data_IF_614910380257
#
_entry.id   IF_614910380257
#
_cell.length_a   1.000
_cell.length_b   1.000
_cell.length_c   1.000
_cell.angle_alpha   90.00
_cell.angle_beta   90.00
_cell.angle_gamma   90.00
#
_symmetry.space_group_name_H-M   'P 1'
#
loop_
_entity.id
_entity.type
_entity.pdbx_description
1 polymer ?
#
# COMPACT_ATOMS: atom_id res chain seq x y z
N UNK A 1 1.47 -10.48 -20.75
CA UNK A 1 1.98 -11.31 -19.20
C UNK A 1 0.83 -11.32 -19.03
N UNK A 2 -0.47 -12.28 -18.60
CA UNK A 2 -1.77 -12.68 -18.31
C UNK A 2 -1.91 -11.83 -16.61
N UNK A 3 -1.08 -11.44 -15.81
CA UNK A 3 -1.09 -10.92 -14.64
C UNK A 3 0.17 -9.83 -14.28
N UNK A 4 -0.13 -9.24 -13.49
CA UNK A 4 1.06 -8.25 -13.16
C UNK A 4 0.76 -8.03 -11.31
N UNK A 5 1.71 -7.56 -10.76
CA UNK A 5 1.97 -7.07 -9.66
C UNK A 5 1.65 -5.83 -9.43
N UNK A 6 0.75 -5.49 -8.43
CA UNK A 6 0.56 -4.25 -8.32
C UNK A 6 0.85 -3.46 -6.66
N UNK A 7 2.06 -2.64 -6.93
CA UNK A 7 2.36 -2.22 -5.35
C UNK A 7 1.24 -1.50 -5.02
N UNK A 8 0.91 -2.08 -3.28
CA UNK A 8 -0.49 -1.60 -2.58
C UNK A 8 0.00 -1.21 -1.15
N UNK A 9 -0.47 -0.75 -0.07
CA UNK A 9 -0.19 -0.76 1.21
C UNK A 9 -1.79 -1.24 1.77
N UNK A 10 -1.65 -1.90 3.15
CA UNK A 10 -2.74 -1.78 4.07
C UNK A 10 -3.76 -0.81 3.97
N UNK A 11 -3.43 0.16 3.66
CA UNK A 11 -4.81 1.74 3.52
C UNK A 11 -4.65 1.69 1.86
N UNK A 12 -4.87 1.29 1.18
CA UNK A 12 -4.78 2.06 -0.36
C UNK A 12 -6.13 1.30 -0.55
N UNK A 13 -7.04 1.44 -1.50
CA UNK A 13 -7.96 0.76 -1.97
C UNK A 13 -7.69 -0.33 -2.59
N UNK A 14 -8.25 -1.67 -2.87
CA UNK A 14 -7.98 -2.59 -3.61
C UNK A 14 -7.70 -2.37 -4.97
N UNK A 15 -6.75 -2.77 -5.70
CA UNK A 15 -6.49 -2.67 -7.15
C UNK A 15 -7.50 -3.29 -8.04
N UNK A 16 -8.44 -2.62 -9.12
CA UNK A 16 -8.77 -3.56 -10.15
C UNK A 16 -7.97 -4.66 -10.29
N UNK A 17 -8.98 -5.89 -10.75
CA UNK A 17 -9.04 -7.35 -11.37
C UNK A 17 -7.83 -7.87 -10.03
N UNK A 18 -7.92 -7.45 -8.74
CA UNK A 18 -7.01 -8.21 -7.88
C UNK A 18 -7.75 -9.65 -7.78
N UNK A 19 -6.86 -10.78 -7.25
CA UNK A 19 -7.19 -12.08 -7.82
C UNK A 19 -7.55 -12.50 -6.16
N UNK A 20 -8.46 -12.46 -6.27
CA UNK A 20 -9.41 -13.42 -4.76
C UNK A 20 -8.69 -14.87 -4.27
N UNK A 21 -8.12 -14.88 -3.12
CA UNK A 21 -7.23 -15.97 -2.76
C UNK A 21 -8.46 -17.25 -1.86
N UNK A 22 -9.21 -16.09 -1.38
CA UNK A 22 -10.86 -17.70 -0.74
C UNK A 22 -10.99 -16.72 0.75
N UNK A 23 -11.76 -16.83 1.62
CA UNK A 23 -11.79 -16.37 2.59
C UNK A 23 -10.93 -16.33 3.92
N UNK A 24 -11.47 -15.51 4.96
CA UNK A 24 -10.75 -15.60 6.55
C UNK A 24 -11.42 -15.91 7.68
N UNK A 25 -10.97 -16.40 8.19
CA UNK A 25 -11.73 -16.34 9.46
C UNK A 25 -12.84 -15.89 10.51
N UNK A 26 -13.46 -14.42 9.88
CA UNK A 26 -14.37 -13.54 9.57
C UNK A 26 -15.29 -13.47 8.60
N UNK A 27 -14.65 -14.48 7.53
CA UNK A 27 -15.65 -14.42 6.11
C UNK A 27 -15.10 -13.22 5.23
N UNK A 28 -14.03 -12.09 5.55
CA UNK A 28 -13.75 -11.40 4.81
C UNK A 28 -13.00 -12.07 3.87
N UNK A 29 -13.51 -11.84 2.14
CA UNK A 29 -12.36 -12.10 1.02
C UNK A 29 -11.28 -11.46 1.30
N UNK A 30 -9.90 -12.58 1.14
CA UNK A 30 -8.88 -12.39 1.56
C UNK A 30 -8.47 -12.72 -0.10
N UNK A 31 -6.90 -11.56 -0.29
CA UNK A 31 -6.84 -11.78 -1.85
C UNK A 31 -5.12 -11.71 -1.70
N UNK A 32 -4.93 -12.24 -3.21
CA UNK A 32 -3.56 -12.96 -3.03
C UNK A 32 -2.54 -11.55 -3.32
N UNK A 33 -1.97 -11.39 -2.59
CA UNK A 33 -0.99 -10.59 -2.53
C UNK A 33 1.11 -11.46 -2.17
N UNK A 34 1.87 -10.27 -2.48
CA UNK A 34 3.24 -10.50 -2.22
C UNK A 34 4.22 -9.61 -1.35
N UNK A 35 4.96 -10.09 -0.37
CA UNK A 35 5.49 -8.80 0.56
C UNK A 35 7.07 -9.77 0.86
N UNK A 36 8.27 -8.50 0.81
CA UNK A 36 9.10 -8.82 1.25
C UNK A 36 9.35 -8.67 2.57
N UNK A 37 10.37 -9.67 3.14
CA UNK A 37 11.11 -9.76 4.66
C UNK A 37 12.10 -10.39 4.69
N UNK A 38 12.95 -9.77 5.36
CA UNK A 38 14.30 -10.17 5.39
C UNK A 38 14.80 -10.50 4.19
N UNK A 39 14.72 -9.92 2.92
CA UNK A 39 15.62 -10.03 1.79
C UNK A 39 14.50 -11.62 1.23
N UNK A 40 13.68 -12.03 1.75
CA UNK A 40 12.77 -13.09 1.19
C UNK A 40 11.16 -12.72 0.71
N UNK A 41 10.96 -12.86 -0.95
CA UNK A 41 9.65 -12.46 -1.55
C UNK A 41 8.48 -13.36 -1.22
N UNK A 42 7.75 -13.49 -0.06
CA UNK A 42 6.98 -14.09 0.58
C UNK A 42 5.32 -14.23 -0.06
N UNK A 43 4.56 -14.89 -0.12
CA UNK A 43 3.15 -14.70 -0.43
C UNK A 43 2.67 -13.89 0.50
N UNK A 44 1.57 -13.23 0.68
CA UNK A 44 0.72 -12.24 1.65
C UNK A 44 -0.37 -12.67 1.49
N UNK A 45 -0.97 -12.78 2.65
CA UNK A 45 -2.27 -12.92 2.67
C UNK A 45 -3.02 -11.95 3.00
N UNK A 46 -3.76 -10.81 2.04
CA UNK A 46 -3.77 -9.53 1.74
C UNK A 46 -5.88 -9.19 2.46
N UNK A 47 -5.68 -9.01 3.55
CA UNK A 47 -7.26 -8.86 4.38
C UNK A 47 -7.78 -7.32 4.20
N UNK A 48 -8.54 -7.07 3.15
CA UNK A 48 -8.82 -5.43 3.31
C UNK A 48 -9.66 -5.09 4.61
N UNK A 49 -10.56 -6.07 5.12
CA UNK A 49 -11.04 -5.94 6.48
C UNK A 49 -10.71 -4.99 7.63
N UNK A 50 -9.04 -6.13 7.91
CA UNK A 50 -8.42 -5.97 8.57
C UNK A 50 -7.38 -4.57 8.10
N UNK A 51 -6.59 -3.80 6.95
CA UNK A 51 -6.70 -3.31 6.39
C UNK A 51 -4.76 -3.51 6.69
N UNK A 52 -4.56 -4.83 6.39
CA UNK A 52 -3.45 -5.64 6.76
C UNK A 52 -2.91 -6.68 5.63
N UNK A 53 -1.56 -7.04 5.08
CA UNK A 53 -1.41 -8.26 4.83
C UNK A 53 -0.92 -9.28 6.05
N UNK A 54 -0.97 -10.20 5.56
CA UNK A 54 -0.14 -11.91 6.72
C UNK A 54 0.69 -12.51 5.58
N UNK A 55 1.76 -12.57 5.74
CA UNK A 55 2.82 -13.22 5.59
C UNK A 55 3.20 -14.84 6.39
N UNK A 56 3.26 -15.86 6.28
CA UNK A 56 3.82 -17.20 7.35
C UNK A 56 5.44 -16.72 6.78
N UNK A 57 5.89 -17.04 8.08
CA UNK A 57 7.42 -17.58 8.15
C UNK A 57 7.63 -17.71 9.48
N UNK A 58 9.03 -18.85 9.48
CA UNK A 58 9.52 -19.60 10.60
C UNK A 58 8.31 -20.16 11.88
N UNK A 59 7.63 -20.68 11.94
CA UNK A 59 6.29 -20.75 12.50
C UNK A 59 5.05 -19.85 12.70
N UNK A 60 5.50 -18.28 13.05
CA UNK A 60 4.93 -17.26 12.70
C UNK A 60 3.82 -16.81 11.59
N UNK A 61 2.86 -15.94 12.15
CA UNK A 61 1.93 -15.41 10.91
C UNK A 61 2.48 -14.14 11.06
N UNK A 62 2.94 -13.40 10.34
CA UNK A 62 3.72 -12.30 10.41
C UNK A 62 2.97 -11.00 9.53
N UNK A 63 2.45 -9.78 10.32
CA UNK A 63 1.64 -9.12 9.58
C UNK A 63 2.85 -7.85 8.88
N UNK A 64 1.86 -7.20 7.91
CA UNK A 64 2.70 -6.40 6.64
C UNK A 64 1.61 -5.30 6.21
N UNK A 65 2.01 -4.26 6.23
CA UNK A 65 1.77 -3.24 5.87
C UNK A 65 2.04 -2.55 4.43
N UNK A 66 2.58 -2.75 3.74
CA UNK A 66 3.57 -2.54 2.47
C UNK A 66 3.75 -3.98 1.83
N UNK A 67 2.35 -4.43 0.50
CA UNK A 67 2.59 -5.61 -0.32
C UNK A 67 2.56 -5.19 -1.86
N UNK A 68 2.68 -6.11 -2.60
CA UNK A 68 2.09 -6.04 -3.75
C UNK A 68 0.84 -6.99 -4.00
N UNK A 69 -0.47 -6.42 -4.83
CA UNK A 69 -1.09 -7.27 -4.70
C UNK A 69 -1.17 -7.55 -6.27
N UNK A 70 -1.61 -9.40 -6.23
CA UNK A 70 -1.55 -9.64 -7.83
C UNK A 70 -2.94 -9.25 -7.97
N UNK A 71 -2.78 -8.55 -9.81
CA UNK A 71 -3.80 -8.26 -10.58
C UNK A 71 -3.70 -9.01 -11.85
N UNK A 72 -4.95 -9.63 -12.29
CA UNK A 72 -5.12 -10.27 -13.86
C UNK A 72 -6.13 -11.24 -14.16
N UNK A 73 -6.51 -11.48 -15.20
CA UNK A 73 -7.18 -12.71 -15.75
C UNK A 73 -6.44 -13.63 -15.87
N UNK A 74 -7.51 -14.83 -16.09
CA UNK A 74 -6.72 -16.71 -16.91
C UNK A 74 -5.81 -16.90 -15.78
N UNK A 75 -6.41 -16.81 -14.35
CA UNK A 75 -5.50 -17.29 -13.19
C UNK A 75 -6.47 -18.35 -12.77
N UNK A 76 -6.41 -20.11 -12.59
CA UNK A 76 -6.88 -21.28 -12.26
C UNK A 76 -6.06 -21.80 -11.05
N UNK A 77 -7.01 -22.02 -9.80
CA UNK A 77 -6.72 -22.59 -8.50
C UNK A 77 -6.78 -24.26 -9.41
N UNK A 78 -6.04 -25.59 -9.16
CA UNK A 78 -5.52 -26.63 -9.34
C UNK A 78 -5.19 -27.21 -8.58
N UNK A 79 -6.01 -28.35 -8.07
CA UNK A 79 -5.64 -29.06 -7.37
C UNK A 79 -3.93 -29.67 -7.52
N UNK A 80 -2.98 -29.67 -6.51
CA UNK A 80 -1.74 -30.34 -6.24
C UNK A 80 -1.99 -31.53 -5.87
N UNK A 81 -0.94 -32.14 -6.32
CA UNK A 81 -1.22 -34.00 -6.17
C UNK A 81 0.17 -34.14 -5.99
N UNK A 82 0.93 -35.00 -5.13
CA UNK A 82 2.07 -35.23 -4.43
C UNK A 82 3.00 -34.33 -4.93
N UNK A 83 2.21 -33.04 -4.35
CA UNK A 83 3.56 -32.01 -4.23
C UNK A 83 4.30 -31.60 -5.54
N UNK A 84 4.21 -32.30 -6.52
CA UNK A 84 4.35 -31.82 -8.26
C UNK A 84 4.13 -30.18 -8.66
N UNK A 85 4.92 -29.73 -8.72
CA UNK A 85 4.94 -28.00 -9.25
C UNK A 85 4.40 -28.33 -10.72
N UNK A 86 3.13 -27.80 -11.18
CA UNK A 86 2.94 -27.79 -12.92
C UNK A 86 4.01 -26.61 -13.25
N UNK A 87 4.52 -26.63 -14.14
CA UNK A 87 5.47 -25.43 -14.79
C UNK A 87 4.75 -24.13 -15.30
N UNK A 88 3.23 -24.17 -15.17
CA UNK A 88 2.95 -22.99 -15.66
C UNK A 88 2.03 -22.53 -13.78
N UNK A 89 2.83 -23.29 -13.04
CA UNK A 89 2.52 -22.32 -11.36
C UNK A 89 2.91 -20.93 -11.73
N UNK A 90 2.02 -20.16 -10.81
CA UNK A 90 2.66 -18.59 -10.77
C UNK A 90 3.45 -18.42 -9.67
N UNK A 91 4.41 -18.01 -9.84
CA UNK A 91 5.92 -17.31 -9.28
C UNK A 91 5.40 -16.08 -8.51
N UNK A 92 5.28 -16.25 -7.11
CA UNK A 92 5.30 -15.24 -6.27
C UNK A 92 6.25 -14.14 -6.40
N UNK A 93 7.43 -14.96 -6.17
CA UNK A 93 9.20 -14.02 -6.12
C UNK A 93 10.09 -15.75 -5.36
N UNK A 94 10.98 -14.96 -4.77
CA UNK A 94 12.50 -15.89 -4.72
C UNK A 94 12.89 -15.86 -3.38
N UNK A 95 13.06 -16.91 -2.34
CA UNK A 95 13.77 -16.36 -1.66
C UNK A 95 15.17 -15.88 -1.68
N UNK A 96 15.84 -15.08 -0.35
CA UNK A 96 17.48 -14.78 0.03
C UNK A 96 18.32 -15.65 -0.58
N UNK A 97 17.83 -17.07 -0.86
CA UNK A 97 18.92 -18.40 -1.33
C UNK A 97 18.29 -18.67 -2.68
N UNK A 98 17.91 -17.99 -3.84
CA UNK A 98 16.94 -18.18 -4.80
C UNK A 98 15.87 -18.80 -5.08
N UNK A 99 15.49 -19.38 -3.69
CA UNK A 99 14.56 -20.66 -3.80
C UNK A 99 13.35 -20.06 -4.34
N UNK A 100 12.46 -20.98 -5.55
CA UNK A 100 11.21 -20.21 -5.91
C UNK A 100 9.82 -20.42 -4.96
N UNK A 101 8.94 -19.29 -4.53
CA UNK A 101 8.12 -19.67 -3.82
C UNK A 101 6.59 -19.26 -4.63
N UNK A 102 6.14 -20.35 -4.66
CA UNK A 102 4.82 -20.44 -5.54
C UNK A 102 3.68 -20.29 -4.52
N UNK A 103 2.13 -19.78 -4.64
CA UNK A 103 0.99 -19.72 -4.71
C UNK A 103 0.10 -20.32 -4.39
N UNK A 104 -0.31 -20.70 -3.43
CA UNK A 104 -1.26 -22.44 -2.87
C UNK A 104 -2.31 -21.31 -1.95
N UNK A 105 -3.41 -22.62 -1.85
CA UNK A 105 -4.46 -22.51 -0.79
C UNK A 105 -4.77 -23.63 -0.48
N UNK A 106 -5.28 -23.52 0.67
CA UNK A 106 -5.38 -24.71 1.15
C UNK A 106 -7.31 -24.68 2.04
N UNK A 107 -7.76 -25.71 2.19
CA UNK A 107 -8.78 -25.58 3.25
C UNK A 107 -8.21 -25.53 4.88
N UNK A 108 -8.50 -24.88 5.83
CA UNK A 108 -8.58 -25.06 7.10
C UNK A 108 -9.08 -24.37 8.44
N UNK A 109 -9.45 -25.10 9.02
CA UNK A 109 -10.73 -24.84 9.98
C UNK A 109 -12.15 -23.96 9.66
N UNK A 110 -12.21 -24.40 8.30
CA UNK A 110 -13.49 -23.96 7.63
C UNK A 110 -13.20 -22.76 6.88
N UNK A 111 -12.19 -22.31 6.10
CA UNK A 111 -11.93 -21.55 5.81
C UNK A 111 -10.76 -21.57 4.42
N UNK A 112 -11.17 -21.01 3.40
CA UNK A 112 -10.01 -21.48 2.75
C UNK A 112 -8.95 -20.09 2.19
N UNK A 113 -7.78 -20.61 2.23
CA UNK A 113 -6.57 -19.33 3.00
C UNK A 113 -5.69 -19.75 2.14
N UNK A 114 -4.89 -18.43 1.81
CA UNK A 114 -3.76 -18.54 0.69
C UNK A 114 -2.23 -18.52 1.53
N UNK A 115 -1.51 -19.33 0.95
CA UNK A 115 -0.18 -19.48 1.38
C UNK A 115 1.04 -19.76 0.60
N UNK A 116 2.22 -19.73 1.48
CA UNK A 116 3.41 -20.00 0.06
C UNK A 116 3.68 -21.75 0.28
N UNK A 117 3.85 -22.16 -1.10
CA UNK A 117 3.96 -23.43 -1.34
C UNK A 117 5.91 -23.51 -1.35
N UNK A 118 6.35 -24.66 -0.38
CA UNK A 118 7.67 -24.86 -0.48
C UNK A 118 8.11 -25.91 -1.06
N UNK A 119 9.22 -26.39 -2.24
CA UNK A 119 9.15 -27.72 -2.61
C UNK A 119 9.94 -27.93 -2.19
N UNK A 120 10.76 -27.58 -1.23
CA UNK A 120 11.65 -28.31 -0.14
C UNK A 120 11.20 -29.17 0.58
N UNK A 121 10.06 -28.48 1.53
CA UNK A 121 9.52 -29.42 2.49
C UNK A 121 7.89 -29.92 1.78
N UNK A 122 7.76 -29.67 0.61
CA UNK A 122 6.79 -30.48 -0.04
C UNK A 122 5.21 -30.05 1.01
N UNK A 123 5.31 -28.64 0.89
CA UNK A 123 3.82 -28.37 1.82
C UNK A 123 3.29 -26.70 1.78
N UNK A 124 2.16 -26.39 1.84
CA UNK A 124 1.66 -25.27 1.91
C UNK A 124 1.99 -24.89 3.61
N UNK A 125 2.44 -23.84 3.09
CA UNK A 125 2.20 -22.58 4.52
C UNK A 125 1.43 -21.85 4.86
N UNK A 126 0.38 -21.69 5.83
CA UNK A 126 -0.51 -20.65 5.15
C UNK A 126 -0.24 -19.43 6.95
N UNK A 127 -0.38 -18.54 7.02
CA UNK A 127 -1.01 -17.15 8.27
C UNK A 127 -1.80 -17.75 8.49
N UNK A 128 -2.72 -18.20 9.81
CA UNK A 128 -3.50 -18.01 10.09
C UNK A 128 -3.65 -18.22 11.75
N UNK A 129 -4.28 -17.00 12.69
CA UNK A 129 -4.57 -16.64 13.81
C UNK A 129 -2.84 -16.63 14.32
N UNK A 130 -2.12 -15.94 13.71
CA UNK A 130 -0.85 -15.27 14.61
C UNK A 130 0.50 -16.44 14.35
N UNK A 131 0.03 -17.65 13.65
CA UNK A 131 0.82 -18.50 13.68
C UNK A 131 0.92 -19.34 11.84
N UNK A 132 1.99 -20.07 11.77
CA UNK A 132 1.96 -20.43 10.39
C UNK A 132 1.68 -21.65 10.65
N UNK A 133 0.90 -22.70 9.66
CA UNK A 133 0.16 -23.68 9.58
C UNK A 133 0.34 -24.59 8.33
N UNK A 134 1.05 -26.08 8.58
CA UNK A 134 1.51 -26.52 7.55
C UNK A 134 0.31 -27.53 7.16
N UNK A 135 0.16 -27.38 5.44
CA UNK A 135 -0.71 -28.32 5.08
C UNK A 135 -0.25 -29.00 4.24
N UNK A 136 -0.79 -30.52 3.87
CA UNK A 136 0.15 -31.70 3.02
C UNK A 136 -0.76 -31.63 1.48
N UNK A 137 -2.37 -30.65 1.81
CA UNK A 137 -3.35 -31.06 0.84
C UNK A 137 -3.73 -29.46 0.47
N UNK A 138 -3.33 -28.93 -0.85
CA UNK A 138 -3.43 -27.61 -1.26
C UNK A 138 -3.76 -27.78 -3.52
N UNK A 139 -4.28 -26.64 -3.22
CA UNK A 139 -4.88 -26.52 -4.98
C UNK A 139 -3.63 -25.12 -5.01
N UNK A 140 -2.75 -24.84 -6.10
CA UNK A 140 -1.78 -24.27 -6.74
C UNK A 140 -2.55 -23.39 -7.81
N UNK A 141 -1.78 -22.08 -7.62
CA UNK A 141 -2.27 -21.04 -8.45
C UNK A 141 -1.44 -21.43 -10.03
N UNK A 142 -2.03 -21.27 -11.09
CA UNK A 142 -1.57 -21.62 -12.07
C UNK A 142 -2.26 -20.17 -13.42
N UNK A 143 -0.80 -20.07 -14.22
CA UNK A 143 -1.33 -19.54 -15.41
C UNK A 143 -2.20 -20.35 -16.52
N UNK A 144 -3.07 -20.02 -17.17
CA UNK A 144 -3.83 -20.76 -17.69
C UNK A 144 -3.38 -19.99 -19.25
N UNK A 145 -2.93 -20.43 -20.22
CA UNK A 145 -2.83 -19.91 -21.31
C UNK A 145 -3.51 -20.29 -22.31
N UNK A 146 -4.24 -19.36 -22.52
CA UNK A 146 -5.11 -19.48 -23.44
C UNK A 146 -4.35 -19.87 -24.87
N UNK A 147 -4.73 -21.32 -25.38
CA UNK A 147 -4.72 -22.07 -26.44
C UNK A 147 -5.34 -21.13 -27.10
N UNK A 148 -5.56 -20.24 -28.12
CA UNK A 148 -6.43 -19.94 -28.87
C UNK A 148 -6.04 -21.18 -29.59
N UNK A 149 -6.86 -21.96 -29.96
CA UNK A 149 -6.85 -23.27 -30.90
C UNK A 149 -6.14 -22.55 -32.33
N UNK A 150 -4.98 -23.09 -32.20
CA UNK A 150 -4.17 -22.52 -33.58
C UNK A 150 -5.24 -22.57 -34.62
N UNK A 151 -5.41 -21.95 -35.56
CA UNK A 151 -5.09 -22.83 -37.47
C UNK A 151 -4.08 -23.38 -37.47
N UNK A 152 -4.18 -24.38 -37.12
CA UNK A 152 -3.77 -25.52 -37.47
C UNK A 152 -3.97 -25.30 -39.13
N UNK A 153 -3.13 -25.32 -40.25
CA UNK A 153 -3.95 -26.11 -41.20
C UNK A 153 -4.17 -27.32 -41.22
N UNK A 154 -4.44 -28.31 -41.63
CA UNK A 154 -5.14 -29.71 -41.56
C UNK A 154 -3.26 -30.32 -42.13
N UNK A 155 -2.81 -31.05 -41.89
CA UNK A 155 -1.56 -31.95 -42.13
C UNK A 155 -2.25 -32.26 -43.94
N UNK A 156 -0.88 -32.06 -44.31
CA UNK A 156 -0.50 -32.15 -45.77
C UNK A 156 -1.10 -33.80 -45.97
N UNK A 157 -1.66 -33.91 -47.25
CA UNK A 157 -2.39 -35.10 -47.51
C UNK A 157 -0.98 -35.94 -47.44
N UNK A 158 -1.37 -37.76 -47.36
CA UNK A 158 0.11 -38.11 -47.09
C UNK A 158 0.53 -37.83 -48.62
N UNK A 159 2.26 -37.62 -48.82
CA UNK A 159 3.41 -38.11 -49.74
C UNK A 159 2.88 -39.37 -50.40
N UNK A 160 2.13 -39.31 -51.80
CA UNK A 160 2.02 -41.32 -52.24
C UNK A 160 2.89 -40.86 -53.22
N UNK A 161 3.84 -41.80 -52.93
CA UNK A 161 5.23 -42.17 -53.94
C UNK A 161 4.46 -42.19 -55.40
N UNK A 162 5.73 -42.15 -56.34
CA UNK A 162 5.63 -42.31 -57.48
C UNK A 162 4.61 -43.21 -58.50
N UNK A 163 3.61 -43.91 -58.88
CA UNK A 163 2.91 -44.08 -59.85
C UNK A 163 3.49 -43.67 -61.07
N UNK A 164 4.53 -43.98 -61.86
CA UNK A 164 4.82 -44.05 -63.51
C UNK A 164 4.07 -43.42 -64.20
N UNK A 165 4.11 -42.65 -64.66
CA UNK A 165 3.54 -41.17 -65.82
C UNK A 165 3.27 -42.34 -67.23
N UNK A 166 2.33 -41.69 -67.60
CA UNK A 166 1.68 -41.54 -68.96
C UNK A 166 2.25 -40.14 -69.78
N UNK A 167 2.60 -40.44 -70.86
CA UNK A 167 3.08 -39.24 -71.80
C UNK A 167 2.44 -38.18 -71.97
N UNK A 168 3.10 -37.07 -72.06
CA UNK A 168 2.45 -35.86 -72.81
C UNK A 168 1.69 -35.62 -73.65
N UNK A 169 0.24 -34.84 -73.54
CA UNK A 169 -0.16 -34.03 -74.69
C UNK A 169 0.46 -33.23 -75.38
N UNK A 170 0.02 -32.78 -76.50
CA UNK A 170 0.81 -31.71 -76.73
C UNK A 170 0.41 -30.13 -76.75
N UNK A 171 1.36 -29.01 -76.99
CA UNK A 171 1.16 -27.95 -77.04
C UNK A 171 0.06 -26.66 -77.92
N UNK A 172 -0.92 -26.50 -77.07
CA UNK A 172 -2.18 -25.65 -77.56
C UNK A 172 -1.43 -24.63 -78.74
N UNK A 173 -2.58 -24.20 -80.18
CA UNK A 173 -1.95 -23.22 -80.82
C UNK A 173 -2.29 -21.96 -80.12
N UNK A 174 -1.62 -21.21 -81.38
CA UNK A 174 -1.10 -19.62 -80.53
C UNK A 174 -2.70 -18.94 -81.05
N UNK A 175 -3.12 -17.79 -80.31
CA UNK A 175 -4.06 -17.10 -80.93
C UNK A 175 -3.95 -16.07 -81.77
N UNK A 176 -4.59 -15.97 -82.91
CA UNK A 176 -4.38 -14.52 -83.61
C UNK A 176 -4.55 -13.15 -83.11
N UNK A 177 -3.25 -12.36 -83.74
CA UNK A 177 -2.66 -11.12 -83.46
C UNK A 177 -4.16 -10.16 -83.39
N UNK A 178 -4.33 -9.32 -82.02
CA UNK A 178 -5.33 -8.49 -82.02
C UNK A 178 -5.00 -7.18 -82.59
N UNK A 179 -5.97 -6.21 -83.12
CA UNK A 179 -5.64 -4.66 -84.28
C UNK A 179 -5.30 -4.10 -82.63
N UNK A 180 -4.66 -2.75 -83.22
CA UNK A 180 -3.79 -1.72 -82.64
C UNK A 180 -4.53 -1.12 -81.45
N UNK A 181 -4.41 -0.94 -79.99
CA UNK A 181 -4.86 -0.57 -79.22
C UNK A 181 -4.64 1.38 -79.47
N UNK A 182 -5.61 2.00 -79.65
CA UNK A 182 -5.46 3.32 -79.30
C UNK A 182 -4.73 3.72 -78.11
N UNK A 183 -3.59 5.17 -78.59
CA UNK A 183 -2.57 5.57 -77.26
C UNK A 183 -4.14 5.84 -75.66
N UNK A 184 -3.41 5.34 -74.79
CA UNK A 184 -3.83 5.61 -73.54
C UNK A 184 -3.55 7.27 -73.17
N UNK A 185 -4.67 8.02 -72.62
CA UNK A 185 -4.62 9.39 -72.51
C UNK A 185 -3.57 10.06 -71.00
N UNK A 186 -2.69 9.42 -70.95
CA UNK A 186 -1.63 10.13 -70.18
C UNK A 186 -0.11 9.00 -70.09
N UNK A 187 0.74 9.42 -71.23
CA UNK A 187 2.28 9.53 -70.92
C UNK A 187 2.97 9.10 -69.16
N UNK A 188 3.73 8.00 -68.96
CA UNK A 188 4.37 8.99 -67.69
C UNK A 188 6.20 9.02 -68.49
N UNK A 189 6.22 10.07 -68.25
CA UNK A 189 7.65 10.93 -68.64
C UNK A 189 8.69 9.40 -68.43
N UNK A 190 9.65 9.50 -69.26
CA UNK A 190 10.86 8.86 -69.48
C UNK A 190 12.03 9.08 -68.38
N UNK A 191 11.97 8.03 -67.52
CA UNK A 191 13.18 7.95 -66.27
C UNK A 191 14.71 8.47 -66.88
N UNK A 192 14.69 8.72 -68.51
CA UNK A 192 16.57 9.26 -69.03
C UNK A 192 16.30 10.35 -68.98
N UNK A 193 15.23 11.27 -68.66
CA UNK A 193 15.24 13.17 -68.53
C UNK A 193 15.23 13.83 -67.40
N UNK A 194 15.20 12.84 -66.44
CA UNK A 194 15.74 13.87 -64.85
C UNK A 194 16.97 14.57 -64.85
N UNK A 195 16.56 15.81 -64.27
CA UNK A 195 17.92 16.95 -64.37
C UNK A 195 19.14 16.47 -63.21
N UNK A 196 18.81 15.35 -62.22
CA UNK A 196 19.88 15.08 -61.10
C UNK A 196 20.96 14.01 -62.01
N UNK A 197 22.24 13.75 -62.00
CA UNK A 197 23.17 12.70 -61.84
C UNK A 197 23.05 11.55 -60.59
N UNK A 198 22.56 10.10 -60.73
CA UNK A 198 22.49 9.29 -60.41
C UNK A 198 23.68 8.62 -59.61
N UNK A 199 24.32 10.16 -58.52
CA UNK A 199 25.79 9.60 -57.67
C UNK A 199 25.56 9.92 -56.24
N UNK A 200 24.48 10.62 -56.25
CA UNK A 200 24.65 10.75 -55.06
C UNK A 200 23.15 10.16 -53.86
N UNK A 201 23.52 8.96 -54.02
CA UNK A 201 22.97 8.12 -53.20
C UNK A 201 23.56 8.03 -51.74
N UNK A 202 22.93 8.13 -50.55
CA UNK A 202 23.13 8.44 -49.35
C UNK A 202 23.77 6.63 -48.88
N UNK A 203 24.63 6.67 -48.15
CA UNK A 203 24.92 5.73 -47.69
C UNK A 203 24.04 4.72 -47.25
N UNK A 204 23.85 3.16 -47.38
CA UNK A 204 23.30 2.12 -46.63
C UNK A 204 23.51 2.68 -45.05
N UNK A 205 22.55 2.91 -44.17
CA UNK A 205 22.31 2.63 -42.79
C UNK A 205 23.05 1.43 -41.87
N UNK A 206 24.45 1.69 -41.91
CA UNK A 206 25.15 0.21 -40.88
C UNK A 206 24.98 1.35 -39.71
N UNK A 207 24.59 0.57 -38.43
CA UNK A 207 24.96 0.48 -37.10
C UNK A 207 26.18 0.83 -36.57
N UNK A 208 26.45 1.96 -36.39
CA UNK A 208 28.03 2.08 -36.00
C UNK A 208 28.15 1.66 -34.67
N UNK A 209 29.03 1.42 -33.51
CA UNK A 209 29.20 1.17 -32.30
C UNK A 209 29.36 2.95 -31.89
N UNK A 210 28.76 3.00 -31.19
CA UNK A 210 28.89 4.30 -29.71
C UNK A 210 30.44 4.69 -29.54
N UNK A 211 30.82 6.03 -29.45
CA UNK A 211 32.64 6.65 -29.13
C UNK A 211 33.11 6.38 -28.00
N UNK A 212 33.82 6.20 -28.05
CA UNK A 212 34.70 6.40 -26.32
C UNK A 212 34.54 7.57 -26.17
N UNK A 213 34.73 7.68 -24.37
CA UNK A 213 34.90 9.24 -23.91
C UNK A 213 36.35 9.58 -23.91
N UNK A 214 36.88 10.79 -23.90
CA UNK A 214 38.19 11.66 -24.42
C UNK A 214 39.22 11.05 -23.47
N UNK A 215 40.60 10.81 -23.56
CA UNK A 215 41.68 10.47 -22.86
C UNK A 215 42.07 11.81 -22.17
N UNK A 216 42.38 12.45 -20.97
CA UNK A 216 42.87 14.10 -20.54
C UNK A 216 42.03 14.28 -19.26
N UNK A 217 42.24 12.94 -18.20
CA UNK A 217 41.87 13.76 -16.83
C UNK A 217 42.44 13.14 -15.68
N UNK A 218 43.72 13.37 -15.18
CA UNK A 218 44.35 12.83 -13.98
C UNK A 218 43.59 12.03 -12.76
N UNK A 219 42.99 11.60 -12.67
CA UNK A 219 42.45 10.13 -11.43
C UNK A 219 43.02 9.39 -10.62
N UNK A 220 44.07 10.26 -9.70
CA UNK A 220 44.77 9.31 -9.12
C UNK A 220 43.82 8.21 -8.21
N UNK A 221 43.89 6.99 -8.75
CA UNK A 221 43.24 5.97 -7.69
C UNK A 221 44.13 5.51 -6.63
N UNK A 222 43.35 5.29 -5.37
CA UNK A 222 44.07 4.48 -4.34
C UNK A 222 44.61 3.18 -5.00
N UNK A 223 45.25 2.16 -4.30
CA UNK A 223 46.08 1.12 -4.36
C UNK A 223 45.10 -0.10 -4.32
N UNK A 224 45.42 -1.43 -5.12
CA UNK A 224 44.29 -2.31 -4.64
C UNK A 224 45.26 -2.93 -3.33
N UNK A 225 44.38 -3.30 -2.34
CA UNK A 225 45.02 -4.34 -1.13
C UNK A 225 45.28 -5.72 -1.49
N UNK A 226 46.39 -5.98 -1.34
CA UNK A 226 46.99 -7.85 -1.54
C UNK A 226 46.02 -8.91 -0.71
N UNK A 227 45.80 -9.86 -1.50
CA UNK A 227 45.32 -10.70 -0.99
C UNK A 227 46.06 -11.48 0.60
N UNK A 228 45.54 -12.08 1.08
CA UNK A 228 46.28 -12.52 2.64
C UNK A 228 46.32 -13.83 2.15
N UNK A 229 47.30 -14.81 2.58
CA UNK A 229 48.17 -15.91 2.16
C UNK A 229 47.05 -17.26 2.86
N UNK A 230 47.10 -18.52 1.99
CA UNK A 230 46.58 -19.31 1.92
C UNK A 230 47.68 -20.15 3.48
N UNK A 231 46.84 -20.43 4.77
CA UNK A 231 47.63 -21.26 5.81
C UNK A 231 47.81 -20.47 6.77
N UNK A 232 46.89 -20.77 7.58
CA UNK A 232 46.92 -20.44 9.15
C UNK A 232 46.07 -20.82 9.78
N UNK A 233 45.97 -21.84 10.82
CA UNK A 233 45.23 -22.24 11.90
C UNK A 233 44.86 -20.93 12.78
N UNK A 234 43.60 -20.65 12.88
CA UNK A 234 43.15 -19.57 13.59
C UNK A 234 42.82 -20.39 15.04
N UNK A 235 43.57 -20.46 16.16
CA UNK A 235 43.01 -20.79 17.47
C UNK A 235 41.99 -19.24 17.43
N UNK A 236 40.40 -19.80 17.93
CA UNK A 236 39.26 -18.72 18.21
C UNK A 236 39.99 -18.31 19.48
N UNK A 237 39.77 -16.77 19.83
CA UNK A 237 39.51 -16.63 21.55
C UNK A 237 38.18 -17.23 21.85
N UNK A 238 38.44 -17.48 23.64
CA UNK A 238 37.26 -18.19 24.13
C UNK A 238 35.76 -17.18 23.61
N UNK A 239 34.60 -17.79 23.56
CA UNK A 239 33.29 -16.86 23.97
C UNK A 239 33.20 -16.08 25.08
N UNK A 240 32.95 -14.94 25.02
CA UNK A 240 32.72 -14.15 26.42
C UNK A 240 31.72 -14.62 27.38
N UNK A 241 31.98 -15.28 28.68
CA UNK A 241 30.99 -16.24 29.71
C UNK A 241 29.74 -15.42 29.54
N UNK A 242 28.66 -17.06 29.23
CA UNK A 242 27.23 -16.89 29.85
C UNK A 242 27.38 -15.79 31.02
N UNK A 243 26.12 -14.79 30.77
CA UNK A 243 25.54 -13.88 31.90
C UNK A 243 24.77 -14.89 32.36
N UNK A 244 24.77 -15.32 33.90
CA UNK A 244 23.88 -15.80 34.82
C UNK A 244 22.91 -14.84 34.85
N UNK A 245 21.86 -15.46 34.88
CA UNK A 245 20.63 -14.98 35.36
C UNK A 245 21.27 -14.17 36.96
N UNK A 246 21.33 -13.03 37.18
CA UNK A 246 21.71 -12.18 38.61
C UNK A 246 19.93 -13.17 39.28
N UNK A 247 19.91 -13.84 40.85
CA UNK A 247 19.09 -13.56 41.20
C UNK A 247 18.06 -12.65 41.73
N UNK A 248 16.77 -12.76 40.93
CA UNK A 248 15.80 -11.80 41.66
C UNK A 248 15.21 -11.90 43.19
N UNK A 249 15.75 -10.81 43.79
CA UNK A 249 15.57 -11.04 45.32
C UNK A 249 14.36 -10.23 44.90
N UNK A 250 13.16 -11.31 45.07
CA UNK A 250 11.65 -10.25 45.55
C UNK A 250 12.04 -9.46 46.16
N UNK A 251 11.67 -8.47 46.43
CA UNK A 251 11.34 -7.13 47.40
C UNK A 251 9.73 -7.49 47.77
N UNK A 252 9.54 -7.30 48.76
CA UNK A 252 8.03 -7.59 49.07
C UNK A 252 7.67 -5.78 48.74
N UNK A 253 5.89 -5.83 47.81
CA UNK A 253 5.24 -5.26 47.42
C UNK A 253 5.07 -3.80 48.58
N UNK A 254 5.41 -2.91 48.24
CA UNK A 254 4.46 -1.65 49.41
C UNK A 254 3.25 -1.77 49.53
N UNK A 255 2.64 -2.18 50.72
CA UNK A 255 1.97 -2.08 51.21
C UNK A 255 1.23 -0.59 51.24
N UNK A 256 0.37 -0.37 50.55
CA UNK A 256 -0.36 1.02 50.55
C UNK A 256 -1.35 0.79 52.01
N UNK A 257 -1.39 1.95 53.07
CA UNK A 257 -1.64 1.83 53.88
C UNK A 257 -2.68 2.74 53.56
N UNK A 258 -3.67 2.80 53.58
CA UNK A 258 -4.48 4.42 53.25
C UNK A 258 -4.15 5.39 54.78
N UNK A 259 -4.23 6.49 54.51
CA UNK A 259 -4.09 7.49 55.97
C UNK A 259 -5.11 8.13 56.68
N UNK A 260 -4.79 7.40 57.44
CA UNK A 260 -6.26 7.89 58.74
C UNK A 260 -6.86 9.20 58.37
N UNK A 261 -7.85 9.62 57.64
CA UNK A 261 -8.29 10.99 57.96
C UNK A 261 -9.50 10.94 58.74
N UNK A 262 -9.25 11.80 59.55
CA UNK A 262 -9.86 12.22 61.05
C UNK A 262 -10.96 13.10 60.61
N UNK A 263 -12.05 12.39 60.90
CA UNK A 263 -13.51 13.08 60.59
C UNK A 263 -13.81 14.54 61.36
N UNK A 264 -14.09 15.73 60.36
CA UNK A 264 -14.04 16.32 60.75
C UNK A 264 -15.93 16.71 60.59
N UNK A 265 -17.13 16.52 61.59
CA UNK A 265 -18.00 16.45 61.15
C UNK A 265 -19.00 18.24 60.79
N UNK A 266 -19.69 18.17 59.91
CA UNK A 266 -20.27 19.69 59.43
C UNK A 266 -21.45 19.10 58.47
N UNK A 267 -22.79 19.87 59.38
CA UNK A 267 -24.11 18.59 59.19
C UNK A 267 -24.95 18.70 57.93
N UNK A 268 -25.91 17.68 57.86
CA UNK A 268 -26.99 17.14 57.30
C UNK A 268 -27.84 18.88 56.11
N UNK A 269 -27.72 18.79 55.00
CA UNK A 269 -29.41 18.76 54.26
C UNK A 269 -29.75 17.90 53.01
N UNK A 270 -30.95 18.01 53.12
CA UNK A 270 -31.65 17.00 52.71
C UNK A 270 -31.44 16.51 51.14
N UNK A 271 -31.76 15.06 51.48
CA UNK A 271 -31.65 14.10 50.03
C UNK A 271 -32.82 14.50 49.20
N UNK A 272 -32.09 14.19 47.73
CA UNK A 272 -33.46 14.04 46.95
C UNK A 272 -33.60 12.55 46.46
N UNK A 273 -34.96 12.09 46.17
CA UNK A 273 -35.17 10.85 45.35
C UNK A 273 -35.34 11.42 44.04
N UNK A 274 -35.40 10.35 43.14
CA UNK A 274 -35.79 10.53 41.85
C UNK A 274 -36.83 10.35 41.43
N UNK A 275 -37.72 10.96 40.48
CA UNK A 275 -39.54 10.85 39.95
C UNK A 275 -39.27 10.68 38.90
N UNK A 276 -39.56 9.67 38.21
CA UNK A 276 -40.14 9.66 36.43
C UNK A 276 -41.69 9.89 36.84
N UNK A 277 -41.86 10.55 35.41
CA UNK A 277 -43.55 10.71 35.04
C UNK A 277 -43.68 12.37 35.37
N UNK A 278 -43.93 13.04 34.28
CA UNK A 278 -44.86 14.35 33.61
C UNK A 278 -45.36 14.31 32.09
N UNK A 279 -45.87 14.24 31.77
CA UNK A 279 -46.99 14.28 30.38
C UNK A 279 -47.07 15.58 29.86
N UNK A 280 -46.92 16.23 28.49
CA UNK A 280 -46.90 17.83 28.22
C UNK A 280 -48.38 18.23 27.70
N UNK A 281 -49.23 18.66 28.78
CA UNK A 281 -50.24 19.60 28.09
C UNK A 281 -50.38 20.49 29.29
N UNK A 282 -50.48 22.08 29.53
CA UNK A 282 -51.41 22.61 29.59
C UNK A 282 -50.82 24.38 29.82
N UNK A 283 -51.42 25.18 29.21
CA UNK A 283 -51.45 26.47 29.44
C UNK A 283 -51.72 27.54 30.58
N UNK A 284 -50.32 28.29 30.47
CA UNK A 284 -50.98 29.19 31.27
C UNK A 284 -49.62 30.46 31.96
N UNK A 285 -49.50 31.71 31.25
CA UNK A 285 -48.76 32.83 31.52
C UNK A 285 -47.98 32.57 32.48
N UNK A 286 -46.54 33.25 32.65
CA UNK A 286 -46.14 34.29 32.30
C UNK A 286 -44.61 34.85 32.55
N UNK A 287 -43.80 35.61 31.70
CA UNK A 287 -42.88 36.11 31.65
C UNK A 287 -41.56 36.14 32.88
N UNK A 288 -40.53 35.39 31.90
CA UNK A 288 -39.24 36.21 31.83
C UNK A 288 -38.41 36.07 30.99
N UNK A 289 -38.05 36.74 29.62
CA UNK A 289 -36.77 36.62 29.44
C UNK A 289 -35.23 37.30 29.48
N UNK A 290 -34.33 37.03 29.39
CA UNK A 290 -33.48 37.11 29.03
C UNK A 290 -32.49 37.10 27.77
N UNK A 291 -32.42 38.00 27.05
CA UNK A 291 -31.43 38.44 26.01
C UNK A 291 -31.43 37.40 25.03
N UNK A 292 -31.77 37.20 23.95
CA UNK A 292 -31.07 36.66 22.62
C UNK A 292 -29.93 37.67 22.52
N UNK A 293 -28.36 37.81 22.34
CA UNK A 293 -27.60 38.21 21.09
C UNK A 293 -27.90 38.17 20.26
N UNK A 294 -28.63 39.30 19.33
CA UNK A 294 -28.64 39.83 18.32
C UNK A 294 -27.33 40.00 17.25
N UNK A 295 -27.01 39.30 16.22
CA UNK A 295 -25.47 39.80 15.89
C UNK A 295 -25.64 41.21 14.80
N UNK A 296 -24.60 41.42 14.68
CA UNK A 296 -23.97 42.31 13.91
C UNK A 296 -22.46 41.76 12.96
N UNK A 297 -21.98 42.71 11.88
CA UNK A 297 -22.31 42.62 11.15
C UNK A 297 -22.00 42.03 9.75
N UNK A 298 -22.15 41.67 8.64
CA UNK A 298 -21.46 41.77 7.86
C UNK A 298 -20.20 42.68 6.91
N UNK A 299 -18.70 41.48 6.68
CA UNK A 299 -18.05 42.12 6.00
C UNK A 299 -16.67 40.81 6.45
N UNK A 300 -16.75 39.85 6.06
CA UNK A 300 -15.77 38.72 5.84
C UNK A 300 -16.13 37.99 4.58
N UNK A 301 -15.52 38.25 3.13
CA UNK A 301 -15.92 38.00 2.02
C UNK A 301 -14.24 36.95 1.76
N UNK A 302 -14.17 35.89 2.05
CA UNK A 302 -13.80 34.14 1.61
C UNK A 302 -14.39 33.52 2.51
N UNK A 303 -15.38 32.81 1.98
CA UNK A 303 -16.47 32.26 2.67
C UNK A 303 -16.14 30.81 3.13
N UNK A 304 -17.10 30.26 4.69
CA UNK A 304 -16.87 29.01 5.02
C UNK A 304 -15.81 28.12 5.69
N UNK A 305 -16.25 28.93 6.88
CA UNK A 305 -16.13 27.81 7.97
C UNK A 305 -17.28 26.84 8.42
N UNK A 306 -17.38 25.66 7.52
CA UNK A 306 -18.34 24.59 7.81
C UNK A 306 -17.93 23.49 8.40
N UNK A 307 -18.85 23.00 9.18
CA UNK A 307 -18.40 21.71 10.57
C UNK A 307 -18.59 20.52 9.56
N UNK A 308 -17.61 20.07 8.70
CA UNK A 308 -17.28 19.39 7.74
C UNK A 308 -16.44 17.96 8.40
N UNK A 309 -15.40 18.28 9.69
CA UNK A 309 -14.74 17.99 10.43
C UNK A 309 -14.94 18.03 11.76
N UNK A 310 -16.04 16.71 11.83
CA UNK A 310 -16.17 16.47 13.01
C UNK A 310 -15.07 16.32 14.44
N UNK A 311 -14.87 17.04 14.85
CA UNK A 311 -13.33 16.23 16.28
C UNK A 311 -14.00 16.20 17.77
N UNK A 312 -14.20 15.19 17.54
CA UNK A 312 -14.33 14.72 19.02
C UNK A 312 -13.47 14.25 20.14
N UNK A 313 -13.28 15.46 21.66
CA UNK A 313 -13.01 14.95 22.40
C UNK A 313 -12.38 13.56 23.28
N UNK A 314 -11.15 13.27 23.47
CA UNK A 314 -11.00 12.34 23.70
C UNK A 314 -10.06 12.14 24.95
N UNK A 315 -10.37 11.39 26.63
CA UNK A 315 -9.67 11.67 27.29
C UNK A 315 -9.39 10.27 28.30
N UNK A 316 -8.47 10.01 28.91
CA UNK A 316 -7.77 8.47 28.80
C UNK A 316 -8.64 7.69 30.00
N UNK A 317 -9.09 6.59 29.49
CA UNK A 317 -9.36 5.54 29.73
C UNK A 317 -10.93 5.51 29.15
N UNK A 318 -11.57 5.97 28.11
CA UNK A 318 -12.50 6.55 27.01
C UNK A 318 -12.49 5.30 26.05
N UNK A 319 -13.32 4.77 25.59
CA UNK A 319 -13.15 3.71 24.43
C UNK A 319 -13.48 5.10 23.03
N UNK A 320 -12.53 4.78 22.35
CA UNK A 320 -12.65 5.70 21.26
C UNK A 320 -13.97 5.63 20.10
N UNK A 321 -13.91 6.95 19.84
CA UNK A 321 -15.74 6.33 18.31
C UNK A 321 -15.24 5.29 17.43
N UNK A 322 -16.07 3.79 17.55
CA UNK A 322 -15.59 3.09 16.01
C UNK A 322 -15.43 4.16 14.64
N UNK A 323 -16.37 5.03 14.70
CA UNK A 323 -16.24 6.02 13.56
C UNK A 323 -14.84 6.91 13.32
N UNK A 324 -13.92 6.80 14.32
CA UNK A 324 -12.66 7.43 14.28
C UNK A 324 -12.15 7.48 12.82
N UNK A 325 -11.19 7.82 12.79
CA UNK A 325 -10.74 7.89 11.47
C UNK A 325 -8.82 7.50 11.39
N UNK A 326 -8.45 6.15 10.90
CA UNK A 326 -7.89 5.35 10.90
C UNK A 326 -6.14 6.29 10.35
N UNK A 327 -4.94 6.25 11.00
CA UNK A 327 -4.04 7.40 11.11
C UNK A 327 -3.02 6.39 10.17
N UNK A 328 -3.33 5.19 10.73
CA UNK A 328 -1.92 4.27 10.42
C UNK A 328 -1.49 3.42 11.69
N UNK A 329 -0.66 2.97 11.74
CA UNK A 329 -0.01 1.61 12.69
C UNK A 329 1.23 2.35 13.33
N UNK A 330 1.27 1.55 14.58
CA UNK A 330 3.02 1.96 14.87
C UNK A 330 4.09 0.83 14.81
N UNK A 331 4.73 0.56 14.97
CA UNK A 331 5.60 -0.48 14.80
C UNK A 331 5.67 -1.67 15.21
N UNK A 332 4.39 -2.05 16.31
CA UNK A 332 4.01 -3.17 16.84
C UNK A 332 2.29 -3.67 16.13
N UNK A 333 2.26 -2.38 14.55
CA UNK A 333 0.77 -2.63 14.52
C UNK A 333 -0.53 -2.71 15.05
N UNK A 334 -0.02 -2.20 16.42
CA UNK A 334 -1.23 -1.19 16.63
C UNK A 334 -1.74 -0.38 15.72
N UNK A 335 -3.17 0.02 15.85
CA UNK A 335 -4.05 1.37 15.02
C UNK A 335 -3.72 2.48 15.60
N UNK A 336 -3.19 2.94 14.74
CA UNK A 336 -2.71 4.76 15.33
C UNK A 336 -4.50 5.83 14.40
N UNK A 337 -4.90 6.17 15.26
CA UNK A 337 -6.44 7.46 14.96
C UNK A 337 -5.02 8.85 14.51
N UNK A 338 -5.78 9.41 13.55
CA UNK A 338 -5.52 10.85 13.64
C UNK A 338 -6.41 11.78 14.47
N UNK A 339 -5.43 12.31 14.99
CA UNK A 339 -5.79 13.57 16.28
C UNK A 339 -5.08 14.84 16.08
N UNK A 340 -5.59 15.56 17.12
CA UNK A 340 -5.29 17.12 16.90
C UNK A 340 -4.94 16.83 18.89
N UNK A 341 -3.98 17.56 18.99
CA UNK A 341 -4.11 18.26 20.70
C UNK A 341 -3.87 19.25 20.77
N UNK A 342 -4.02 20.33 21.75
CA UNK A 342 -3.77 21.35 22.01
C UNK A 342 -2.86 22.27 22.76
N UNK A 343 -1.29 22.10 21.93
CA UNK A 343 -0.69 22.80 22.49
C UNK A 343 -0.22 24.24 21.78
N UNK A 344 0.39 25.11 23.54
CA UNK A 344 1.05 26.68 23.15
C UNK A 344 0.14 27.50 22.31
N UNK A 345 -1.46 27.35 22.43
CA UNK A 345 -2.43 27.76 21.75
C UNK A 345 -2.89 27.46 20.68
N UNK A 346 -2.28 26.38 20.17
CA UNK A 346 -2.97 25.95 18.86
C UNK A 346 -3.18 24.32 18.70
N UNK A 347 -3.97 23.83 17.83
CA UNK A 347 -4.15 22.54 17.70
C UNK A 347 -3.20 22.02 16.46
N UNK A 348 -2.68 21.10 17.51
CA UNK A 348 -1.41 20.77 16.19
C UNK A 348 -1.71 19.05 15.94
N UNK A 349 -1.69 18.54 14.75
CA UNK A 349 -2.65 17.66 14.66
C UNK A 349 -1.25 16.14 14.72
N UNK A 350 -1.29 14.84 15.08
CA UNK A 350 -0.64 13.69 15.68
C UNK A 350 -1.75 12.75 14.85
N UNK A 351 -0.76 11.86 15.94
CA UNK A 351 -0.92 10.38 16.30
C UNK A 351 -1.87 9.84 18.03
N UNK A 352 -3.07 9.37 17.83
CA UNK A 352 -3.42 9.06 19.05
C UNK A 352 -3.13 7.26 19.42
N UNK A 353 -2.64 6.88 20.11
CA UNK A 353 -2.58 5.23 20.52
C UNK A 353 -3.89 4.85 21.80
N UNK A 354 -4.83 3.76 21.21
CA UNK A 354 -5.60 4.09 21.77
C UNK A 354 -5.01 3.00 22.57
N UNK A 355 -4.13 1.93 22.89
CA UNK A 355 -3.67 1.03 24.15
C UNK A 355 -3.47 2.19 25.32
N UNK A 356 -2.33 3.36 24.95
CA UNK A 356 -2.41 3.91 25.98
C UNK A 356 -3.16 5.53 25.73
N UNK A 357 -4.18 5.43 25.71
CA UNK A 357 -4.85 6.60 25.69
C UNK A 357 -4.53 8.18 25.97
N UNK A 358 -3.25 8.73 24.78
CA UNK A 358 -2.81 10.13 25.07
C UNK A 358 -2.56 9.75 23.20
N UNK A 359 -1.99 11.10 23.23
CA UNK A 359 -1.88 11.46 21.92
C UNK A 359 -0.21 11.81 21.76
N UNK A 360 0.52 12.10 20.82
CA UNK A 360 1.51 12.29 20.49
C UNK A 360 1.76 13.12 19.18
N UNK A 361 1.90 14.36 19.16
CA UNK A 361 2.38 15.12 18.29
C UNK A 361 3.89 15.78 18.52
N UNK A 362 4.55 16.79 17.06
CA UNK A 362 5.50 16.93 16.73
C UNK A 362 6.03 18.21 16.92
N UNK A 363 6.51 18.72 17.46
CA UNK A 363 6.80 20.26 17.85
C UNK A 363 8.00 20.28 18.13
N UNK A 364 8.93 21.30 17.52
CA UNK A 364 9.96 21.72 18.12
C UNK A 364 11.24 20.83 18.03
N UNK A 365 11.41 19.60 17.19
CA UNK A 365 12.09 18.89 17.29
C UNK A 365 11.81 17.37 17.99
N UNK A 366 10.86 17.58 18.80
CA UNK A 366 10.36 16.63 19.70
C UNK A 366 9.17 16.20 19.44
N UNK A 367 8.37 14.40 20.24
CA UNK A 367 7.61 14.40 20.34
C UNK A 367 6.80 14.73 21.56
N UNK A 368 6.20 14.91 21.73
CA UNK A 368 5.32 15.89 22.86
C UNK A 368 3.90 14.65 23.28
N UNK A 369 4.00 14.57 24.44
CA UNK A 369 2.64 13.44 24.77
C UNK A 369 1.65 14.57 25.22
N UNK A 370 0.32 14.07 24.50
CA UNK A 370 -0.52 15.10 25.71
C UNK A 370 -1.78 13.94 25.74
N UNK A 371 -2.27 14.11 27.05
CA UNK A 371 -3.27 13.70 27.61
C UNK A 371 -4.91 13.68 26.76
N UNK A 372 -4.81 15.28 26.65
CA UNK A 372 -6.17 15.01 26.30
C UNK A 372 -5.97 15.75 24.95
N UNK A 373 -6.90 15.70 23.26
CA UNK A 373 -6.66 15.39 22.25
C UNK A 373 -8.12 15.38 21.71
N UNK A 374 -8.11 15.65 20.31
CA UNK A 374 -9.63 15.39 19.80
C UNK A 374 -9.40 14.24 18.55
N UNK A 375 -10.09 13.76 18.36
CA UNK A 375 -9.79 12.51 17.47
C UNK A 375 -10.84 13.28 16.06
N UNK A 376 -10.14 12.84 14.87
CA UNK A 376 -10.91 13.19 14.17
C UNK A 376 -12.41 11.64 13.72
N UNK A 377 -13.49 11.90 13.39
CA UNK A 377 -14.60 11.16 13.11
C UNK A 377 -14.96 11.45 11.91
N UNK A 378 -15.62 10.33 11.40
CA UNK A 378 -16.38 10.17 9.66
C UNK A 378 -15.24 9.40 9.00
N UNK A 379 -15.37 7.89 9.70
CA UNK A 379 -14.88 6.87 9.01
C UNK A 379 -15.08 6.52 7.24
N UNK A 380 -14.49 7.12 6.32
CA UNK A 380 -14.90 6.61 4.49
C UNK A 380 -15.06 8.43 4.07
N UNK A 381 -15.16 9.17 4.69
CA UNK A 381 -15.65 11.01 4.23
C UNK A 381 -14.23 11.13 3.67
N UNK A 382 -12.75 10.41 3.97
CA UNK A 382 -11.72 10.99 3.70
C UNK A 382 -11.15 10.01 3.07
N UNK A 383 -9.54 10.30 2.83
CA UNK A 383 -8.73 9.64 1.44
C UNK A 383 -7.52 10.00 1.76
N UNK A 384 -6.16 9.30 1.58
CA UNK A 384 -4.87 9.70 1.91
C UNK A 384 -4.60 9.84 0.46
N UNK A 385 -3.94 10.59 0.37
CA UNK A 385 -3.27 11.56 -1.26
C UNK A 385 -1.61 11.26 -1.27
N UNK A 386 -1.19 10.35 -2.10
CA UNK A 386 0.50 10.89 -2.20
C UNK A 386 1.33 12.41 -2.41
N UNK A 387 1.86 12.67 -1.91
CA UNK A 387 2.35 14.23 -1.68
C UNK A 387 3.84 14.19 -1.42
N UNK A 388 4.57 15.41 -1.64
CA UNK A 388 5.99 15.88 -2.01
C UNK A 388 6.24 17.04 -1.63
N UNK A 389 7.32 17.12 -1.11
CA UNK A 389 7.95 18.69 -0.40
C UNK A 389 7.06 19.66 -0.42
N UNK A 390 6.11 19.66 0.49
CA UNK A 390 4.96 20.83 1.08
C UNK A 390 3.87 20.82 0.20
N UNK A 391 3.42 20.24 -0.78
CA UNK A 391 2.74 19.97 -1.82
C UNK A 391 1.25 19.43 -1.45
N UNK A 392 0.55 20.27 -1.28
CA UNK A 392 -1.00 19.77 -0.11
C UNK A 392 -2.15 20.33 -1.05
N UNK A 393 -2.63 18.29 -1.49
CA UNK A 393 -3.52 18.71 -2.29
C UNK A 393 -5.14 19.38 -2.32
N UNK A 394 -6.03 19.86 -3.51
CA UNK A 394 -7.16 20.56 -2.70
C UNK A 394 -8.39 19.53 -2.04
N UNK A 395 -8.77 20.16 -1.16
CA UNK A 395 -9.47 19.34 -0.14
C UNK A 395 -8.90 19.14 0.92
N UNK A 396 -7.55 19.34 1.39
CA UNK A 396 -6.86 19.49 2.56
C UNK A 396 -7.44 19.24 3.73
N UNK A 397 -7.56 18.16 4.69
CA UNK A 397 -7.86 18.54 6.20
C UNK A 397 -7.06 19.29 6.98
N UNK A 398 -7.74 20.52 7.22
CA UNK A 398 -7.00 21.49 8.16
C UNK A 398 -7.20 20.98 9.86
N UNK A 399 -6.20 20.82 10.47
CA UNK A 399 -6.20 20.10 11.68
C UNK A 399 -6.10 21.47 12.60
N UNK A 400 -5.94 22.45 12.76
CA UNK A 400 -5.23 24.06 13.39
C UNK A 400 -4.79 25.13 12.11
N UNK A 401 -4.38 25.74 13.26
CA UNK A 401 -3.36 27.37 12.99
C UNK A 401 -2.49 27.50 13.37
N UNK A 402 -1.45 28.03 13.18
CA UNK A 402 -0.12 28.33 13.71
C UNK A 402 -0.70 29.82 14.09
N UNK A 403 0.34 30.83 15.04
CA UNK A 403 -0.70 31.55 15.90
C UNK A 403 -0.14 32.64 14.85
N UNK A 404 0.51 32.79 13.11
CA UNK A 404 0.69 33.53 12.75
C UNK A 404 -1.04 33.37 11.45
N UNK A 405 -1.62 32.35 11.87
CA UNK A 405 -2.51 32.41 10.59
C UNK A 405 -3.05 31.13 9.69
N UNK A 406 -1.42 30.39 9.45
CA UNK A 406 -0.96 29.56 8.49
C UNK A 406 -1.74 28.46 9.13
N UNK A 407 -2.50 27.66 7.88
CA UNK A 407 -3.03 26.48 8.09
C UNK A 407 -1.89 25.08 8.66
N UNK A 408 -2.37 24.21 9.05
CA UNK A 408 -1.69 22.93 9.41
C UNK A 408 -2.87 21.70 9.10
N UNK A 409 -2.14 20.85 8.46
CA UNK A 409 -2.17 20.01 7.86
C UNK A 409 -2.42 18.53 7.89
N UNK A 410 -3.10 17.83 7.43
CA UNK A 410 -2.59 16.19 8.52
C UNK A 410 -2.02 15.46 7.62
N UNK A 411 -0.56 14.50 7.45
CA UNK A 411 -0.10 13.84 6.49
C UNK A 411 0.15 12.62 7.29
N UNK A 412 0.38 11.53 6.62
CA UNK A 412 0.75 10.18 7.30
C UNK A 412 2.12 9.91 6.02
N UNK A 413 3.49 9.24 7.29
CA UNK A 413 4.34 8.68 6.29
C UNK A 413 5.57 7.20 6.96
N UNK A 414 5.68 6.49 6.42
CA UNK A 414 6.56 4.87 6.59
C UNK A 414 7.99 5.71 7.46
N UNK A 415 7.78 5.19 8.33
CA UNK A 415 9.28 5.69 9.14
C UNK A 415 9.24 4.17 10.20
N UNK A 416 10.47 3.43 9.96
CA UNK A 416 10.93 2.52 11.34
C UNK A 416 9.49 1.22 10.91
N UNK A 417 9.15 1.22 10.07
CA UNK A 417 7.85 -0.03 10.32
C UNK A 417 6.70 0.36 10.87
N UNK A 418 6.46 1.81 11.39
CA UNK A 418 5.47 2.57 11.34
C UNK A 418 4.76 3.24 10.48
N UNK A 419 3.68 3.56 10.17
CA UNK A 419 3.03 4.14 9.50
C UNK A 419 2.24 5.14 10.35
N UNK A 420 2.87 6.56 10.18
CA UNK A 420 2.72 7.57 11.60
C UNK A 420 2.01 8.75 10.95
N UNK A 421 0.66 9.35 11.70
CA UNK A 421 0.36 10.84 11.23
C UNK A 421 0.77 11.57 11.67
N UNK A 422 0.84 12.64 11.11
CA UNK A 422 1.93 13.72 11.39
C UNK A 422 1.27 15.03 11.18
N UNK A 423 2.27 16.35 11.59
CA UNK A 423 2.38 17.49 11.42
C UNK A 423 2.48 18.29 9.80
N UNK A 424 1.52 18.87 9.22
CA UNK A 424 2.22 19.18 7.77
C UNK A 424 2.21 20.77 8.04
N UNK A 425 3.18 21.50 8.11
CA UNK A 425 3.57 22.76 7.91
C UNK A 425 3.98 23.17 6.11
N UNK A 426 3.17 24.03 5.31
CA UNK A 426 3.41 24.05 3.95
C UNK A 426 4.98 24.65 3.59
N UNK A 427 5.33 25.64 4.76
CA UNK A 427 6.32 26.41 4.49
C UNK A 427 8.18 25.26 5.12
N UNK A 428 7.28 24.35 5.74
CA UNK A 428 8.75 23.50 5.96
C UNK A 428 9.05 22.61 5.15
N UNK A 429 7.82 22.41 4.44
CA UNK A 429 8.11 20.98 2.89
C UNK A 429 7.84 19.85 3.37
N UNK A 430 7.78 19.43 3.89
CA UNK A 430 7.63 18.02 5.42
C UNK A 430 6.94 17.97 5.78
N UNK A 431 6.44 16.18 5.93
CA UNK A 431 5.64 15.99 7.18
C UNK A 431 6.15 15.86 8.21
N UNK A 432 6.43 16.43 9.50
CA UNK A 432 6.62 16.32 10.48
C UNK A 432 6.02 15.20 11.39
N UNK A 433 6.31 13.96 11.62
CA UNK A 433 6.20 12.60 12.78
C UNK A 433 6.55 12.67 13.87
N UNK A 434 5.64 12.59 15.12
CA UNK A 434 6.25 11.86 16.28
C UNK A 434 6.50 10.33 16.22
N UNK A 435 7.76 10.24 16.67
CA UNK A 435 8.32 9.02 16.81
C UNK A 435 9.33 8.73 17.62
N UNK A 436 9.26 7.84 19.03
CA UNK A 436 10.56 7.60 19.57
C UNK A 436 10.86 8.48 20.39
N UNK A 437 10.10 9.61 20.62
CA UNK A 437 10.62 10.65 21.67
C UNK A 437 10.82 12.13 20.93
N UNK A 438 11.31 11.96 19.15
CA UNK A 438 11.88 12.81 18.77
C UNK A 438 10.92 13.13 17.28
N UNK A 439 10.81 14.55 16.99
CA UNK A 439 10.03 15.12 15.37
C UNK A 439 11.11 14.20 14.31
N UNK A 440 10.33 13.32 13.12
CA UNK A 440 11.15 13.25 11.84
C UNK A 440 10.56 13.56 10.86
N UNK A 441 11.64 14.21 10.17
CA UNK A 441 10.74 14.81 8.57
C UNK A 441 10.84 13.80 7.66
N UNK A 442 9.95 13.66 7.03
CA UNK A 442 9.21 12.91 5.78
C UNK A 442 9.42 13.92 4.18
N UNK A 443 9.97 13.64 3.21
CA UNK A 443 9.92 13.76 2.10
C UNK A 443 8.71 13.21 1.49
N UNK A 444 8.68 12.53 1.50
CA UNK A 444 7.55 11.64 0.78
C UNK A 444 6.75 11.13 2.20
N UNK A 445 5.10 11.34 1.44
CA UNK A 445 3.90 11.47 2.67
C UNK A 445 2.94 11.13 1.50
N UNK A 446 2.11 10.97 2.63
CA UNK A 446 0.06 11.47 2.32
C UNK A 446 -0.43 12.43 2.92
N UNK A 447 -1.16 12.92 2.46
CA UNK A 447 -1.96 14.06 2.77
C UNK A 447 -3.42 13.35 2.83
N UNK A 448 -4.11 14.20 4.11
CA UNK A 448 -5.44 13.44 4.36
C UNK A 448 -6.35 14.63 3.48
N UNK A 449 -7.49 14.09 2.88
CA UNK A 449 -8.21 14.91 2.35
C UNK A 449 -9.72 14.26 2.40
N UNK A 450 -10.49 15.33 1.93
CA UNK A 450 -11.95 14.97 1.73
C UNK A 450 -12.47 14.37 0.86
N UNK A 451 -12.91 13.35 0.60
CA UNK A 451 -13.62 12.50 -0.37
C UNK A 451 -14.27 13.50 -1.53
N UNK A 452 -15.91 13.96 -1.09
CA UNK A 452 -16.29 14.80 -2.14
C UNK A 452 -15.42 16.00 -2.56
N UNK A 453 -14.82 16.52 -1.83
CA UNK A 453 -13.98 17.82 -2.69
C UNK A 453 -13.24 17.70 -3.27
N UNK A 454 -12.10 16.42 -3.21
CA UNK A 454 -11.08 16.02 -4.14
C UNK A 454 -11.96 15.29 -5.35
N UNK A 455 -12.16 14.42 -5.64
CA UNK A 455 -12.68 13.98 -6.26
C UNK A 455 -13.70 14.76 -7.52
N UNK A 456 -14.45 15.73 -6.69
CA UNK A 456 -14.75 16.79 -7.60
C UNK A 456 -14.29 17.90 -8.74
N UNK A 457 -12.61 17.92 -7.69
CA UNK A 457 -11.67 18.42 -8.38
C UNK A 457 -11.00 17.87 -9.48
N UNK A 458 -10.81 16.30 -9.42
CA UNK A 458 -10.63 15.59 -10.18
C UNK A 458 -11.15 15.46 -11.48
N UNK A 459 -12.30 15.18 -10.95
CA UNK A 459 -13.43 15.34 -12.59
C UNK A 459 -13.44 17.05 -13.06
N UNK A 460 -13.39 18.03 -12.50
CA UNK A 460 -12.98 19.08 -13.19
C UNK A 460 -12.06 19.26 -14.46
N UNK A 461 -11.13 18.88 -13.63
CA UNK A 461 -9.63 18.63 -14.26
C UNK A 461 -9.70 17.44 -15.36
N UNK A 462 -10.40 16.66 -15.34
CA UNK A 462 -10.48 15.69 -16.96
C UNK A 462 -11.40 15.99 -17.90
N UNK A 463 -12.17 17.04 -17.90
CA UNK A 463 -13.28 17.50 -18.66
C UNK A 463 -12.81 18.84 -19.35
N UNK A 464 -12.05 19.37 -19.13
CA UNK A 464 -10.82 20.54 -19.39
C UNK A 464 -9.66 19.65 -19.50
#
# INVERSE_FOLDING_TARGET
MAYKWVQSSAYSSLPEEAVVGGNDEDGAMIYVGRAEHEGDMLVCKVVPSKQLGFISQRGEALPKDIFEVLCGQNLVWTKCYDHVIPENAVLCGRTSLDQPVYIGRGHYEGHLIIGKISSVHRALFIAYRGAERRLDSYEILVEERRVVPGWQLPPPPPLEEPEKCPLTPPPPPFPPMAPPLAAKPYPYPDLGSMPFPLTDRPPAYTPTPDPLPPVGGVMVMPRPTPTPPAGGVLVMPPPPASFTPAEVSVAPAPSFVPAEVTAVSVPVGPSFTPASTYNPYEAGCSSYTPAECAGAPAYDAYGYGNNYDVWVSAEPGYYYSPDAVVGGHDSNMEQLLVCRAYYRGVHVPGKAAPSRGCAYIAHGGREIVEPTYQMLVGKGKYHWVPSYDGNVPPGAVVAGRTPGGEPLFIGRGHYCGSLTPGVIETYNRCLQIPYGGQEIRLSSYEVLVRSDIFHRQQAIRLVY
#
